data_IF_723238966139
#
_entry.id   IF_723238966139
#
_cell.length_a   1.000
_cell.length_b   1.000
_cell.length_c   1.000
_cell.angle_alpha   90.00
_cell.angle_beta   90.00
_cell.angle_gamma   90.00
#
_symmetry.space_group_name_H-M   'P 1'
#
loop_
_entity.id
_entity.type
_entity.pdbx_description
1 polymer ?
#
# COMPACT_ATOMS: atom_id res chain seq x y z
N UNK A 1 12.03 -1.67 54.56
CA UNK A 1 12.73 -1.22 53.24
C UNK A 1 13.00 -2.15 52.18
N UNK A 2 13.94 -2.73 52.27
CA UNK A 2 14.60 -3.44 51.12
C UNK A 2 13.72 -4.17 49.84
N UNK A 3 12.53 -5.07 50.60
CA UNK A 3 12.17 -5.79 49.75
C UNK A 3 11.21 -5.07 48.81
N UNK A 4 10.57 -3.86 49.63
CA UNK A 4 9.70 -2.82 48.81
C UNK A 4 10.41 -2.35 47.77
N UNK A 5 11.51 -1.76 47.65
CA UNK A 5 11.98 -0.90 47.02
C UNK A 5 12.47 -1.91 45.39
N UNK A 6 13.07 -3.45 45.91
CA UNK A 6 12.96 -4.93 45.19
C UNK A 6 11.64 -5.05 43.86
N UNK A 7 10.50 -4.65 44.59
CA UNK A 7 9.30 -5.25 44.22
C UNK A 7 8.98 -3.83 43.56
N UNK A 8 9.16 -2.81 44.03
CA UNK A 8 8.79 -1.31 42.70
C UNK A 8 10.02 -1.45 41.33
N UNK A 9 11.12 -1.53 41.80
CA UNK A 9 12.24 -1.85 40.74
C UNK A 9 11.87 -2.96 39.61
N UNK A 10 11.13 -4.23 40.07
CA UNK A 10 10.91 -5.03 39.13
C UNK A 10 9.13 -4.70 38.21
N UNK A 11 8.67 -3.87 38.89
CA UNK A 11 7.22 -3.14 38.19
C UNK A 11 7.86 -2.02 37.33
N UNK A 12 8.69 -1.60 37.69
CA UNK A 12 9.19 -0.39 36.71
C UNK A 12 10.20 -0.91 35.61
N UNK A 13 10.86 -1.94 35.88
CA UNK A 13 11.68 -2.90 34.20
C UNK A 13 10.23 -3.72 33.64
N UNK A 14 9.30 -4.34 34.64
CA UNK A 14 8.69 -5.02 33.73
C UNK A 14 7.39 -4.19 32.56
N UNK A 15 7.13 -2.76 33.37
CA UNK A 15 6.00 -1.71 32.67
C UNK A 15 7.19 -1.12 31.18
N UNK A 16 8.71 -0.76 31.66
CA UNK A 16 9.50 0.00 31.11
C UNK A 16 9.60 -1.35 29.73
N UNK A 17 9.66 -2.44 29.51
CA UNK A 17 9.96 -3.13 28.82
C UNK A 17 8.42 -3.77 28.14
N UNK A 18 7.28 -3.76 28.48
CA UNK A 18 6.19 -3.74 27.96
C UNK A 18 6.49 -2.94 27.16
N UNK A 19 6.40 -1.78 27.30
CA UNK A 19 6.11 0.06 26.42
C UNK A 19 7.33 -0.37 25.35
N UNK A 20 7.94 -0.43 25.58
CA UNK A 20 9.19 -0.64 24.37
C UNK A 20 9.14 -1.83 23.55
N UNK A 21 8.25 -2.74 24.20
CA UNK A 21 7.80 -3.84 22.92
C UNK A 21 6.75 -3.47 22.22
N UNK A 22 6.02 -2.79 22.72
CA UNK A 22 4.61 -2.17 22.01
C UNK A 22 4.77 -1.35 20.97
N UNK A 23 6.25 -0.47 21.02
CA UNK A 23 6.63 0.64 20.69
C UNK A 23 7.63 -0.01 19.27
N UNK A 24 8.23 -1.06 19.88
CA UNK A 24 8.99 -2.03 18.61
C UNK A 24 7.63 -2.43 17.54
N UNK A 25 6.67 -3.41 18.17
CA UNK A 25 5.58 -3.56 17.26
C UNK A 25 4.96 -2.62 16.35
N UNK A 26 4.75 -1.46 17.05
CA UNK A 26 3.89 -0.31 16.09
C UNK A 26 4.50 0.13 15.18
N UNK A 27 5.84 0.68 15.76
CA UNK A 27 7.30 0.82 14.50
C UNK A 27 6.87 -0.20 13.44
N UNK A 28 7.30 -1.18 13.86
CA UNK A 28 6.93 -2.49 12.64
C UNK A 28 6.08 -2.29 11.86
N UNK A 29 4.91 -1.88 12.34
CA UNK A 29 3.52 -1.95 11.78
C UNK A 29 3.33 -0.53 10.76
N UNK A 30 3.86 0.49 11.31
CA UNK A 30 4.17 1.71 10.29
C UNK A 30 4.88 1.68 9.27
N UNK A 31 6.01 1.38 9.75
CA UNK A 31 7.53 1.36 8.79
C UNK A 31 7.16 0.73 7.57
N UNK A 32 7.00 1.93 6.52
CA UNK A 32 7.03 1.35 5.03
C UNK A 32 8.62 0.33 4.72
N UNK A 33 8.13 -0.75 4.77
CA UNK A 33 8.77 -2.16 3.78
C UNK A 33 8.57 -1.86 2.36
N UNK A 34 10.14 -2.33 2.14
CA UNK A 34 10.80 -2.29 0.35
C UNK A 34 9.09 -3.77 -0.02
N UNK A 35 8.97 -3.23 -0.99
CA UNK A 35 7.74 -4.52 -2.05
C UNK A 35 8.05 -4.47 -2.97
N UNK A 36 8.86 -5.77 -3.57
CA UNK A 36 8.82 -6.23 -5.11
C UNK A 36 7.72 -5.97 -5.66
N UNK A 37 8.09 -5.41 -6.71
CA UNK A 37 6.61 -5.14 -7.75
C UNK A 37 6.16 -6.30 -7.63
N UNK A 38 6.88 -7.71 -7.95
CA UNK A 38 6.32 -9.18 -8.20
C UNK A 38 5.98 -9.95 -7.05
N UNK A 39 5.68 -9.37 -5.83
CA UNK A 39 5.48 -10.13 -4.66
C UNK A 39 3.76 -9.58 -4.46
N UNK A 40 3.14 -10.85 -5.30
CA UNK A 40 2.05 -11.24 -4.77
C UNK A 40 1.85 -12.26 -3.79
N UNK A 41 1.76 -11.50 -2.98
CA UNK A 41 1.08 -12.60 -2.06
C UNK A 41 0.02 -13.10 -1.71
N UNK A 42 -0.09 -14.00 -2.70
CA UNK A 42 -0.88 -15.28 -2.83
C UNK A 42 -0.95 -16.05 -1.52
N UNK A 43 -1.28 -16.60 -0.21
CA UNK A 43 -1.17 -17.58 0.20
C UNK A 43 -1.35 -18.47 0.10
N UNK A 44 -0.17 -19.32 0.28
CA UNK A 44 -0.16 -21.06 -0.44
C UNK A 44 -1.35 -21.78 -0.22
N UNK A 45 -2.07 -21.17 0.26
CA UNK A 45 -3.12 -22.30 0.87
C UNK A 45 -4.94 -21.46 0.19
N UNK A 46 -4.82 -20.57 -0.68
CA UNK A 46 -5.74 -19.18 -0.96
C UNK A 46 -6.23 -20.18 -2.33
N UNK A 47 -7.73 -20.48 -1.87
CA UNK A 47 -8.64 -21.23 -2.98
C UNK A 47 -8.29 -19.93 -4.70
N UNK A 48 -7.96 -20.75 -5.35
CA UNK A 48 -7.57 -20.24 -6.77
C UNK A 48 -6.42 -19.47 -6.72
N UNK A 49 -5.30 -19.84 -5.60
CA UNK A 49 -4.08 -18.88 -5.77
C UNK A 49 -3.45 -18.83 -7.12
N UNK A 50 -3.24 -20.06 -7.92
CA UNK A 50 -2.70 -20.07 -9.17
C UNK A 50 -3.74 -19.39 -9.91
N UNK A 51 -4.68 -19.19 -10.26
CA UNK A 51 -5.31 -18.89 -10.85
C UNK A 51 -5.87 -17.16 -11.16
N UNK A 52 -5.43 -16.25 -9.93
CA UNK A 52 -5.60 -15.30 -9.07
C UNK A 52 -3.94 -14.72 -10.12
N UNK A 53 -2.83 -15.78 -9.97
CA UNK A 53 -1.44 -14.94 -9.90
C UNK A 53 -1.59 -14.58 -11.09
N UNK A 54 -1.87 -15.65 -12.27
CA UNK A 54 -1.97 -15.77 -13.88
C UNK A 54 -2.56 -15.33 -14.33
N UNK A 55 -3.85 -14.55 -13.38
CA UNK A 55 -4.84 -13.02 -14.24
C UNK A 55 -3.69 -12.06 -13.78
N UNK A 56 -3.35 -11.43 -12.20
CA UNK A 56 -2.32 -10.70 -12.02
C UNK A 56 -1.28 -10.39 -13.39
N UNK A 57 -0.34 -11.50 -14.01
CA UNK A 57 0.58 -11.73 -14.65
C UNK A 57 0.00 -10.71 -15.55
N UNK A 58 -0.93 -11.96 -16.53
CA UNK A 58 -1.41 -11.23 -17.85
C UNK A 58 -2.28 -9.35 -17.74
N UNK A 59 -3.13 -9.23 -16.65
CA UNK A 59 -3.37 -7.83 -16.87
C UNK A 59 -2.63 -7.06 -16.50
N UNK A 60 -1.49 -7.52 -15.79
CA UNK A 60 0.10 -6.68 -15.86
C UNK A 60 0.83 -6.13 -17.30
N UNK A 61 0.91 -7.24 -17.72
CA UNK A 61 1.11 -7.77 -18.92
C UNK A 61 0.61 -6.76 -19.91
N UNK A 62 -0.61 -6.60 -19.96
CA UNK A 62 -1.66 -5.74 -20.68
C UNK A 62 -1.51 -4.36 -20.62
N UNK A 63 -1.85 -4.05 -18.89
CA UNK A 63 -1.48 -2.88 -18.71
C UNK A 63 -0.14 -2.26 -19.27
N UNK A 64 1.40 -3.11 -19.52
CA UNK A 64 2.29 -2.29 -19.19
C UNK A 64 2.12 -1.80 -21.06
N UNK A 65 1.57 -3.00 -21.90
CA UNK A 65 1.63 -2.87 -23.37
C UNK A 65 0.92 -2.02 -23.83
N UNK A 66 -0.24 -0.98 -23.16
CA UNK A 66 -1.04 -0.19 -23.35
C UNK A 66 -0.58 1.24 -22.94
N UNK A 67 0.16 1.14 -22.22
CA UNK A 67 1.13 2.43 -21.88
C UNK A 67 0.47 3.26 -20.74
N UNK A 68 1.01 3.91 -19.97
CA UNK A 68 0.42 5.09 -19.12
C UNK A 68 1.09 6.56 -19.02
N UNK A 69 -0.02 7.25 -18.61
CA UNK A 69 1.27 8.69 -17.86
C UNK A 69 1.23 7.91 -16.76
N UNK A 70 2.09 8.95 -16.13
CA UNK A 70 3.13 8.98 -14.43
C UNK A 70 2.69 10.10 -14.41
N UNK A 71 1.62 10.11 -13.28
CA UNK A 71 1.33 11.29 -12.61
C UNK A 71 1.68 11.38 -11.18
N UNK A 72 2.21 12.62 -10.76
CA UNK A 72 2.53 13.16 -9.56
C UNK A 72 1.60 14.35 -8.81
N UNK A 73 1.50 14.19 -7.46
CA UNK A 73 1.06 15.62 -6.55
C UNK A 73 1.95 15.68 -5.68
N UNK A 74 2.04 16.93 -5.13
CA UNK A 74 3.04 17.03 -4.02
C UNK A 74 1.60 17.38 -2.42
N UNK A 75 1.86 16.54 -1.48
CA UNK A 75 1.41 16.43 -0.55
C UNK A 75 1.41 17.48 0.70
N UNK A 76 0.37 18.00 1.31
CA UNK A 76 0.61 19.33 2.40
C UNK A 76 2.00 19.26 2.86
N UNK A 77 2.76 17.99 3.02
CA UNK A 77 4.09 17.94 4.01
C UNK A 77 5.11 17.65 3.28
N UNK A 78 5.39 18.09 1.63
CA UNK A 78 6.20 18.15 0.62
C UNK A 78 5.95 16.59 0.27
N UNK A 79 6.05 15.81 0.56
CA UNK A 79 6.26 14.15 -0.08
C UNK A 79 5.37 14.36 -1.77
N UNK A 80 6.04 13.67 -2.42
CA UNK A 80 5.76 13.29 -3.53
C UNK A 80 4.72 12.24 -3.94
N UNK A 81 3.86 12.26 -3.95
CA UNK A 81 2.53 11.04 -4.36
C UNK A 81 2.57 10.47 -5.45
N UNK A 82 2.88 9.29 -5.74
CA UNK A 82 3.05 8.89 -7.52
C UNK A 82 1.61 7.89 -7.73
N UNK A 83 1.21 8.19 -9.10
CA UNK A 83 0.34 7.06 -9.76
C UNK A 83 0.66 6.98 -11.27
N UNK A 84 -0.46 6.40 -11.95
CA UNK A 84 -0.41 6.15 -13.65
C UNK A 84 -2.02 6.29 -13.44
N UNK A 85 -1.79 7.31 -14.91
CA UNK A 85 -3.23 7.36 -15.82
C UNK A 85 -2.94 6.30 -16.59
N UNK A 86 -4.41 5.62 -16.81
CA UNK A 86 -4.87 5.21 -17.91
C UNK A 86 -5.65 5.53 -18.78
N UNK A 87 -5.99 5.90 -20.33
CA UNK A 87 -6.90 6.64 -20.89
C UNK A 87 -7.90 5.52 -21.19
N UNK A 88 -8.98 5.61 -20.92
CA UNK A 88 -10.03 4.95 -21.51
C UNK A 88 -10.33 4.61 -22.95
N UNK A 89 -10.98 4.02 -23.69
CA UNK A 89 -11.26 3.99 -25.11
C UNK A 89 -12.91 4.73 -25.42
N UNK A 90 -12.42 5.78 -26.44
CA UNK A 90 -13.49 6.26 -27.06
C UNK A 90 -13.68 7.75 -26.27
N UNK A 91 -12.81 8.40 -25.65
CA UNK A 91 -12.77 9.63 -24.95
C UNK A 91 -13.40 9.67 -24.00
N UNK A 92 -13.39 8.40 -23.31
CA UNK A 92 -14.74 8.41 -21.64
C UNK A 92 -14.95 9.81 -20.68
N UNK A 93 -15.88 10.12 -20.54
CA UNK A 93 -16.30 11.06 -19.49
C UNK A 93 -16.00 11.30 -18.00
N UNK A 94 -15.53 9.57 -17.71
CA UNK A 94 -15.54 9.34 -16.00
C UNK A 94 -14.35 8.57 -16.30
N UNK A 95 -13.48 8.88 -14.87
CA UNK A 95 -12.74 8.06 -14.45
C UNK A 95 -12.74 7.71 -12.97
N UNK A 96 -12.24 6.32 -12.79
CA UNK A 96 -12.41 5.26 -12.01
C UNK A 96 -11.24 5.41 -11.02
N UNK A 97 -10.56 5.75 -9.72
CA UNK A 97 -9.45 6.15 -8.94
C UNK A 97 -9.34 5.14 -7.85
N UNK A 98 -8.49 4.08 -7.96
CA UNK A 98 -8.68 2.81 -7.53
C UNK A 98 -7.07 3.02 -6.39
N UNK A 99 -7.54 2.54 -4.78
CA UNK A 99 -6.62 3.32 -3.67
C UNK A 99 -6.64 2.10 -3.25
N UNK A 100 -5.50 1.24 -2.99
CA UNK A 100 -4.91 0.50 -2.78
C UNK A 100 -5.00 0.54 -0.93
N UNK A 101 -4.77 -1.00 -0.37
CA UNK A 101 -4.98 -1.38 0.97
C UNK A 101 -3.37 -1.46 1.70
N UNK A 102 -2.91 -1.64 2.38
CA UNK A 102 -2.05 -1.86 3.71
C UNK A 102 -1.19 -2.43 2.96
N UNK A 103 0.01 -2.35 3.17
CA UNK A 103 1.49 -2.44 2.56
C UNK A 103 1.16 -2.89 1.31
N UNK A 104 0.44 -2.49 0.27
CA UNK A 104 0.10 -3.30 -0.93
C UNK A 104 0.78 -2.05 -1.60
N UNK A 105 0.61 -2.34 -3.20
CA UNK A 105 0.63 -0.75 -3.71
C UNK A 105 -0.36 -1.15 -5.38
N UNK A 106 -0.46 -0.11 -6.02
CA UNK A 106 -1.67 0.32 -7.38
C UNK A 106 -1.24 -0.74 -7.98
N UNK A 107 -0.41 -1.59 -8.33
CA UNK A 107 -0.26 -2.49 -9.59
C UNK A 107 -0.74 -3.97 -8.88
N UNK A 108 -0.06 -4.62 -7.40
CA UNK A 108 -0.27 -5.28 -7.21
C UNK A 108 -1.49 -5.73 -6.83
N UNK A 109 -2.70 -4.76 -6.43
CA UNK A 109 -3.51 -4.86 -5.68
C UNK A 109 -4.92 -4.28 -7.00
N UNK A 110 -4.47 -3.71 -7.83
CA UNK A 110 -5.88 -3.43 -8.75
C UNK A 110 -5.37 -3.48 -10.22
N UNK A 111 -4.46 -4.21 -10.80
CA UNK A 111 -4.13 -4.58 -12.31
C UNK A 111 -4.93 -5.30 -12.92
N UNK A 112 -5.58 -6.44 -12.73
CA UNK A 112 -7.27 -7.11 -13.04
C UNK A 112 -8.03 -6.03 -12.87
N UNK A 113 -8.13 -5.42 -11.86
CA UNK A 113 -9.26 -4.45 -11.91
C UNK A 113 -9.06 -3.56 -12.69
N UNK A 114 -8.36 -2.34 -12.60
CA UNK A 114 -7.75 -1.40 -13.85
C UNK A 114 -8.47 -2.14 -15.62
N UNK A 115 -7.74 -3.42 -15.55
CA UNK A 115 -7.97 -3.71 -16.91
C UNK A 115 -9.51 -3.80 -17.22
N UNK A 116 -10.48 -4.50 -15.97
CA UNK A 116 -11.80 -4.29 -16.67
C UNK A 116 -12.34 -3.40 -16.49
N UNK A 117 -12.01 -2.04 -15.89
CA UNK A 117 -12.50 -0.90 -16.01
C UNK A 117 -12.24 -0.26 -17.09
N UNK A 118 -11.05 -0.18 -17.78
CA UNK A 118 -10.55 0.30 -19.20
C UNK A 118 -11.21 -0.54 -20.11
N UNK A 119 -11.78 -1.65 -19.93
CA UNK A 119 -12.22 -2.30 -21.02
C UNK A 119 -13.68 -2.04 -21.13
N UNK A 120 -14.26 -1.76 -19.85
CA UNK A 120 -15.23 -0.97 -20.24
C UNK A 120 -16.21 0.16 -20.34
N UNK A 121 -14.63 1.13 -21.10
CA UNK A 121 -14.58 2.03 -21.05
C UNK A 121 -14.56 3.32 -20.44
N UNK A 122 -14.01 3.22 -19.06
CA UNK A 122 -13.37 4.13 -18.30
C UNK A 122 -11.84 4.74 -18.29
N UNK A 123 -11.67 5.73 -18.03
CA UNK A 123 -10.00 6.01 -17.71
C UNK A 123 -10.21 5.44 -16.19
N UNK A 124 -8.46 5.36 -16.16
CA UNK A 124 -8.52 4.77 -14.26
C UNK A 124 -7.18 5.64 -14.16
N UNK A 125 -7.30 5.74 -13.03
CA UNK A 125 -6.04 6.51 -12.35
C UNK A 125 -5.82 5.35 -10.82
N UNK A 126 -4.80 4.79 -11.03
CA UNK A 126 -4.11 3.87 -10.03
C UNK A 126 -3.25 4.63 -8.98
N UNK A 127 -3.12 4.73 -7.91
CA UNK A 127 -2.43 5.60 -7.00
C UNK A 127 -1.20 4.90 -6.28
N UNK A 128 -0.59 5.21 -6.13
CA UNK A 128 0.06 4.64 -4.10
C UNK A 128 0.11 5.51 -3.52
N UNK A 129 -0.10 4.82 -2.16
CA UNK A 129 -0.31 5.57 -1.03
C UNK A 129 0.69 6.08 -0.69
N UNK A 130 0.95 7.07 0.26
CA UNK A 130 2.07 7.73 0.94
C UNK A 130 2.29 6.34 1.76
N UNK A 131 4.71 6.54 1.63
CA UNK A 131 4.71 5.13 2.22
C UNK A 131 5.07 3.87 1.30
N UNK A 132 4.21 3.67 0.33
CA UNK A 132 3.87 2.56 -0.36
C UNK A 132 4.75 2.77 -1.73
N UNK A 133 4.82 1.78 -2.72
CA UNK A 133 4.85 1.45 -4.16
C UNK A 133 5.88 2.95 -3.93
N UNK A 134 5.45 3.48 -5.27
CA UNK A 134 6.72 4.63 -5.68
C UNK A 134 6.21 5.76 -4.80
N UNK A 135 5.45 5.89 -4.43
CA UNK A 135 5.07 7.36 -3.38
C UNK A 135 6.04 7.57 -2.31
N UNK A 136 6.32 8.58 -2.46
CA UNK A 136 6.87 8.84 -0.85
C UNK A 136 6.98 8.63 0.78
N UNK A 137 7.92 8.58 1.31
CA UNK A 137 6.87 8.67 3.01
C UNK A 137 7.73 7.46 3.53
N UNK A 138 7.86 7.61 5.03
CA UNK A 138 8.62 6.47 5.87
C UNK A 138 7.80 5.43 6.46
N UNK A 139 6.54 6.59 6.88
CA UNK A 139 5.54 5.79 7.80
C UNK A 139 4.29 5.74 7.02
N UNK A 140 3.17 4.62 7.22
CA UNK A 140 1.83 4.62 6.94
C UNK A 140 0.70 5.28 7.11
N UNK A 141 0.30 6.31 7.17
CA UNK A 141 -0.88 7.16 7.64
C UNK A 141 -1.33 6.48 7.91
N UNK A 142 -2.69 5.61 7.45
CA UNK A 142 -3.53 4.98 8.28
C UNK A 142 -4.68 6.12 8.18
N UNK A 143 -4.54 7.01 7.24
CA UNK A 143 -5.61 8.01 6.89
C UNK A 143 -5.81 9.34 7.51
N UNK A 144 -4.48 9.05 8.39
CA UNK A 144 -4.40 10.58 9.39
C UNK A 144 -3.51 11.73 8.87
N UNK A 145 -2.79 11.08 7.59
CA UNK A 145 -2.02 11.80 6.94
C UNK A 145 -2.42 12.43 5.63
N UNK A 146 -3.23 11.12 4.85
CA UNK A 146 -3.84 11.08 3.72
C UNK A 146 -4.45 11.83 3.26
N UNK A 147 -6.09 12.54 4.27
CA UNK A 147 -6.58 13.23 4.43
C UNK A 147 -6.49 14.92 4.65
N UNK A 148 -5.27 15.06 4.17
CA UNK A 148 -4.99 16.80 4.26
C UNK A 148 -4.82 17.35 2.22
#
# INVERSE_FOLDING_TARGET
MKKKNIILGVLAAGTAAAFTGAGAVFHNIIVRKKQEPTDIIVAPDAVNGAERKQLWTESNCWLNERGSEKVSIQSFDGLILRGEFFEGEGEPDSTVLLVHGYRCNRRREYAAIARFYLEAGYNVLLVDNRAHGESDGRYIGFGILDRE
#
